data_IF_169335936909
#
_entry.id   IF_169335936909
#
_cell.length_a   1.000
_cell.length_b   1.000
_cell.length_c   1.000
_cell.angle_alpha   90.00
_cell.angle_beta   90.00
_cell.angle_gamma   90.00
#
_symmetry.space_group_name_H-M   'P 1'
#
loop_
_entity.id
_entity.type
_entity.pdbx_description
1 polymer ?
#
# COMPACT_ATOMS: atom_id res chain seq x y z
N UNK A 1 51.55 -17.48 4.65
CA UNK A 1 50.98 -17.35 2.71
C UNK A 1 49.39 -17.62 3.64
N UNK A 2 49.01 -18.75 3.94
CA UNK A 2 47.71 -19.44 4.17
C UNK A 2 46.95 -18.29 5.39
N UNK A 3 47.25 -18.31 6.09
CA UNK A 3 46.90 -17.19 7.33
C UNK A 3 46.64 -15.77 6.36
N UNK A 4 47.50 -14.83 5.78
CA UNK A 4 47.19 -13.62 5.23
C UNK A 4 46.12 -13.94 4.22
N UNK A 5 46.00 -15.03 3.50
CA UNK A 5 44.75 -15.05 2.61
C UNK A 5 43.50 -15.21 3.35
N UNK A 6 43.39 -15.71 4.97
CA UNK A 6 41.82 -15.71 5.35
C UNK A 6 42.02 -14.88 5.86
N UNK A 7 42.68 -13.60 6.21
CA UNK A 7 42.69 -12.18 6.48
C UNK A 7 41.72 -11.58 5.65
N UNK A 8 42.73 -11.65 4.26
CA UNK A 8 42.11 -11.29 3.42
C UNK A 8 40.76 -11.47 2.88
N UNK A 9 40.16 -12.52 3.25
CA UNK A 9 38.97 -13.18 2.64
C UNK A 9 38.07 -12.13 3.54
N UNK A 10 38.29 -12.60 4.41
CA UNK A 10 37.16 -12.34 6.00
C UNK A 10 37.34 -10.58 5.62
N UNK A 11 38.16 -9.90 5.35
CA UNK A 11 37.86 -8.33 4.97
C UNK A 11 37.59 -8.17 3.45
N UNK A 12 37.26 -9.06 2.66
CA UNK A 12 36.28 -8.94 1.68
C UNK A 12 34.64 -9.35 1.91
N UNK A 13 34.99 -10.32 2.73
CA UNK A 13 33.19 -10.77 3.54
C UNK A 13 32.56 -9.87 4.14
N UNK A 14 33.63 -9.19 4.71
CA UNK A 14 33.47 -7.59 5.89
C UNK A 14 33.05 -6.74 5.29
N UNK A 15 32.83 -6.35 3.92
CA UNK A 15 32.50 -4.99 3.17
C UNK A 15 30.89 -4.68 3.59
N UNK A 16 30.86 -3.46 4.24
CA UNK A 16 29.37 -3.12 4.36
C UNK A 16 28.26 -3.56 3.08
N UNK A 17 27.47 -4.37 3.24
CA UNK A 17 26.32 -4.23 2.36
C UNK A 17 26.04 -2.84 2.38
N UNK A 18 26.18 -2.25 1.18
CA UNK A 18 26.07 -0.76 0.75
C UNK A 18 24.16 -0.87 0.42
N UNK A 19 23.87 0.15 1.20
CA UNK A 19 22.18 -0.13 1.74
C UNK A 19 21.66 0.11 -0.03
N UNK A 20 20.87 -0.67 -0.70
CA UNK A 20 20.27 -0.24 -1.83
C UNK A 20 20.12 1.12 -1.48
N UNK A 21 20.45 2.13 -2.96
CA UNK A 21 19.43 3.48 -3.29
C UNK A 21 18.34 3.16 -2.97
N UNK A 22 17.37 3.48 -1.96
CA UNK A 22 15.96 3.22 -1.94
C UNK A 22 15.47 4.46 -2.36
N UNK A 23 14.94 4.84 -3.02
CA UNK A 23 14.69 6.46 -3.64
C UNK A 23 13.35 6.01 -4.14
N UNK A 24 12.36 7.16 -3.78
CA UNK A 24 11.01 6.62 -4.31
C UNK A 24 10.94 7.91 -5.26
N UNK A 25 10.75 6.95 -6.45
CA UNK A 25 11.08 8.04 -7.86
C UNK A 25 9.80 8.34 -7.91
N UNK A 26 8.76 7.72 -7.72
CA UNK A 26 7.48 8.53 -8.10
C UNK A 26 6.39 7.97 -6.50
N UNK A 27 5.43 9.14 -6.37
CA UNK A 27 3.92 9.11 -5.48
C UNK A 27 3.04 9.70 -6.15
N UNK A 28 2.08 9.55 -5.58
CA UNK A 28 0.68 10.45 -5.00
C UNK A 28 0.49 10.48 -4.36
N UNK A 29 -0.22 11.77 -3.84
CA UNK A 29 -1.17 12.10 -2.57
C UNK A 29 -2.73 11.59 -2.98
N UNK A 30 -3.31 10.86 -2.69
CA UNK A 30 -4.81 10.61 -3.20
C UNK A 30 -5.58 11.74 -2.47
N UNK A 31 -6.66 12.00 -2.88
CA UNK A 31 -7.72 13.03 -2.02
C UNK A 31 -8.71 11.39 -1.66
N UNK A 32 -8.85 11.55 -0.14
CA UNK A 32 -10.33 9.93 -0.07
C UNK A 32 -10.40 10.18 1.48
N UNK A 33 -11.46 9.30 2.14
CA UNK A 33 -11.80 9.63 3.23
C UNK A 33 -12.96 10.19 3.87
N UNK A 34 -13.40 9.80 5.12
CA UNK A 34 -14.88 10.69 5.49
C UNK A 34 -14.21 11.97 5.46
N UNK A 35 -15.12 13.18 4.93
CA UNK A 35 -15.03 14.41 5.25
C UNK A 35 -15.16 14.70 6.04
N UNK A 36 -16.01 14.30 6.87
CA UNK A 36 -16.26 14.79 8.06
C UNK A 36 -16.89 13.44 9.02
N UNK A 37 -16.07 13.26 10.12
CA UNK A 37 -16.25 12.32 11.45
C UNK A 37 -16.65 13.03 12.73
N UNK A 38 -17.09 12.23 13.03
CA UNK A 38 -17.86 12.78 14.45
C UNK A 38 -17.49 11.45 15.52
N UNK A 39 -17.70 12.15 17.19
CA UNK A 39 -17.21 11.22 18.25
C UNK A 39 -17.19 12.40 19.78
N UNK A 40 -18.17 11.94 20.19
CA UNK A 40 -19.11 12.40 21.38
C UNK A 40 -19.50 14.00 20.68
N UNK A 41 -18.82 15.08 21.74
CA UNK A 41 -19.03 16.50 21.40
C UNK A 41 -18.05 16.70 20.20
N UNK A 42 -17.49 16.49 19.54
CA UNK A 42 -15.96 16.91 18.69
C UNK A 42 -16.65 16.36 16.82
N UNK A 43 -16.52 17.18 16.17
CA UNK A 43 -16.50 17.15 14.72
C UNK A 43 -15.01 17.40 14.62
N UNK A 44 -14.60 16.52 13.52
CA UNK A 44 -13.69 16.60 12.11
C UNK A 44 -14.25 17.09 10.92
N UNK A 45 -13.73 18.16 10.40
CA UNK A 45 -14.04 18.22 9.06
C UNK A 45 -12.76 18.53 8.23
N UNK A 46 -12.43 17.60 7.42
CA UNK A 46 -11.14 17.32 6.11
C UNK A 46 -10.81 16.88 5.24
N UNK A 47 -9.90 17.12 4.68
CA UNK A 47 -9.66 15.90 3.48
C UNK A 47 -8.15 15.30 4.07
N UNK A 48 -8.12 14.09 4.27
CA UNK A 48 -7.29 13.43 4.55
C UNK A 48 -6.36 12.94 3.41
N UNK A 49 -4.97 13.10 2.85
CA UNK A 49 -4.57 13.02 2.20
C UNK A 49 -4.23 10.93 2.63
N UNK A 50 -4.53 10.16 1.08
CA UNK A 50 -4.26 8.41 0.90
C UNK A 50 -3.33 8.72 0.33
N UNK A 51 -2.64 6.95 1.00
CA UNK A 51 -1.88 6.38 -0.50
C UNK A 51 -2.95 5.44 -1.30
N UNK A 52 -2.34 5.57 -2.94
CA UNK A 52 -3.19 5.07 -3.88
C UNK A 52 -2.71 3.71 -3.90
N UNK A 53 -3.11 3.22 -3.01
CA UNK A 53 -2.99 1.36 -3.02
C UNK A 53 -4.57 1.17 -2.67
N UNK A 54 -5.54 0.96 -3.95
CA UNK A 54 -7.00 0.33 -4.15
C UNK A 54 -6.24 -1.53 -3.62
N UNK A 55 -7.71 -1.89 -3.23
CA UNK A 55 -7.74 -3.57 -2.94
C UNK A 55 -6.49 -4.09 -3.93
N UNK A 56 -6.66 -3.92 -5.02
CA UNK A 56 -6.04 -5.25 -6.20
C UNK A 56 -4.70 -4.59 -6.27
N UNK A 57 -4.18 -3.65 -5.91
CA UNK A 57 -2.88 -2.40 -4.98
C UNK A 57 -2.42 -2.40 -4.27
N UNK A 58 -2.73 -3.14 -2.97
CA UNK A 58 -2.62 -3.39 -1.58
C UNK A 58 -0.77 -3.03 -1.36
N UNK A 59 -0.51 -2.53 -0.40
CA UNK A 59 0.74 -2.41 0.17
C UNK A 59 0.76 -3.43 1.12
N UNK A 60 1.67 -4.76 0.91
CA UNK A 60 1.54 -5.80 2.07
C UNK A 60 2.96 -5.62 3.02
N UNK A 61 3.05 -6.17 3.78
CA UNK A 61 4.25 -6.66 4.44
C UNK A 61 4.62 -7.38 5.92
N UNK A 62 5.02 -8.50 6.01
CA UNK A 62 4.66 -9.48 7.21
C UNK A 62 3.01 -9.88 7.32
N UNK A 63 2.81 -9.10 7.86
CA UNK A 63 1.20 -9.08 9.00
C UNK A 63 0.64 -7.96 8.79
N UNK A 64 1.09 -7.14 8.15
CA UNK A 64 0.86 -5.43 8.07
C UNK A 64 0.09 -5.34 6.64
N UNK A 65 -1.02 -5.20 6.22
CA UNK A 65 -1.55 -4.70 4.75
C UNK A 65 -2.46 -3.20 4.79
N UNK A 66 -2.15 -3.05 3.43
CA UNK A 66 -2.65 -1.43 3.54
C UNK A 66 -3.01 -1.05 2.44
N UNK A 67 -4.61 -0.44 2.40
CA UNK A 67 -5.30 -0.11 1.57
C UNK A 67 -5.79 1.37 0.87
N UNK A 68 -6.21 2.13 0.21
CA UNK A 68 -6.40 3.26 0.43
C UNK A 68 -8.14 2.96 -0.75
N UNK A 69 -8.32 4.14 -0.36
CA UNK A 69 -9.80 4.27 -0.72
C UNK A 69 -11.06 4.56 0.18
N UNK A 70 -12.10 5.02 0.27
CA UNK A 70 -13.05 5.27 1.31
C UNK A 70 -13.97 3.43 1.14
N UNK A 71 -13.88 3.05 0.09
CA UNK A 71 -14.70 1.26 0.03
C UNK A 71 -13.60 0.24 0.33
N UNK A 72 -12.92 0.34 0.80
CA UNK A 72 -11.51 -0.95 1.04
C UNK A 72 -11.84 -2.64 0.98
N UNK A 73 -12.70 -2.35 1.67
CA UNK A 73 -13.48 -3.71 2.45
C UNK A 73 -14.77 -3.63 1.60
N UNK A 74 -15.56 -2.73 0.90
CA UNK A 74 -17.09 -2.71 0.57
C UNK A 74 -17.35 -2.97 -1.10
N UNK A 75 -15.84 -3.24 -1.36
CA UNK A 75 -16.04 -3.10 -2.95
C UNK A 75 -16.56 -5.01 -3.14
N UNK A 76 -15.61 -5.65 -2.47
CA UNK A 76 -16.45 -7.24 -2.77
C UNK A 76 -17.28 -7.47 -2.17
N UNK A 77 -18.44 -6.75 -1.88
CA UNK A 77 -19.88 -7.07 -1.23
C UNK A 77 -20.49 -6.31 -1.67
N UNK A 78 -20.02 -5.16 -2.52
CA UNK A 78 -20.88 -4.48 -3.49
C UNK A 78 -20.57 -4.20 -4.92
N UNK A 79 -19.65 -5.88 -5.09
CA UNK A 79 -19.24 -5.93 -6.54
C UNK A 79 -21.01 -5.94 -8.12
N UNK A 80 -21.16 -7.38 -7.14
CA UNK A 80 -22.64 -7.59 -7.50
C UNK A 80 -24.26 -6.09 -7.89
N UNK A 81 -23.90 -5.82 -6.55
CA UNK A 81 -24.70 -4.18 -6.58
C UNK A 81 -24.73 -3.43 -7.69
N UNK A 82 -23.07 -2.83 -7.73
CA UNK A 82 -22.69 -2.03 -8.34
C UNK A 82 -23.18 -2.21 -10.24
N UNK A 83 -22.47 -3.57 -10.42
CA UNK A 83 -22.77 -4.19 -11.68
C UNK A 83 -24.14 -5.06 -11.71
N UNK A 84 -25.19 -4.61 -10.99
CA UNK A 84 -26.43 -5.18 -11.33
C UNK A 84 -27.26 -3.72 -12.04
N UNK A 85 -26.76 -3.36 -13.12
CA UNK A 85 -27.77 -2.76 -14.32
C UNK A 85 -27.87 -3.29 -15.15
N UNK A 86 -27.83 -2.85 -16.78
CA UNK A 86 -28.02 -3.05 -18.02
C UNK A 86 -27.23 -4.06 -18.90
N UNK A 87 -26.20 -4.19 -18.25
CA UNK A 87 -24.90 -4.78 -19.04
C UNK A 87 -24.80 -7.09 -18.46
N UNK A 88 -26.12 -6.98 -17.47
CA UNK A 88 -26.56 -8.19 -17.41
C UNK A 88 -27.75 -9.02 -17.60
N UNK A 89 -28.13 -7.96 -18.54
CA UNK A 89 -29.62 -8.70 -19.47
C UNK A 89 -29.38 -9.47 -20.50
N UNK A 90 -28.66 -10.31 -20.41
CA UNK A 90 -28.60 -11.10 -21.91
C UNK A 90 -29.53 -11.71 -22.34
N UNK A 91 -30.32 -11.19 -22.72
CA UNK A 91 -32.00 -12.05 -23.25
C UNK A 91 -32.17 -11.88 -24.67
N UNK A 92 -31.46 -13.45 -25.17
CA UNK A 92 -32.49 -13.52 -26.71
C UNK A 92 -32.74 -13.14 -27.35
#
# INVERSE_FOLDING_TARGET
MKQLAMILLLAVLAAPAVAQDYEITRWTIASGGTMESSGGDWSLKGTIGQWEATEPRELSGDQWRLTGGFWSGLLQELEDLLFHDRFEDESS
#
